data_IF_282507972538
#
_entry.id   IF_282507972538
#
_cell.length_a   1.000
_cell.length_b   1.000
_cell.length_c   1.000
_cell.angle_alpha   90.00
_cell.angle_beta   90.00
_cell.angle_gamma   90.00
#
_symmetry.space_group_name_H-M   'P 1'
#
loop_
_entity.id
_entity.type
_entity.pdbx_description
1 polymer ?
#
# COMPACT_ATOMS: atom_id res chain seq x y z
N UNK A 1 5.86 -12.55 6.18
CA UNK A 1 6.06 -12.14 5.68
C UNK A 1 7.81 -12.43 5.05
N UNK A 2 7.29 -13.01 4.30
CA UNK A 2 8.16 -13.60 3.17
C UNK A 2 9.19 -12.47 3.16
N UNK A 3 10.19 -12.54 3.00
CA UNK A 3 11.04 -11.72 2.07
C UNK A 3 11.53 -11.80 1.29
N UNK A 4 10.85 -10.84 0.18
CA UNK A 4 11.52 -10.66 -1.05
C UNK A 4 12.68 -10.48 -1.19
N UNK A 5 12.80 -11.49 -1.86
CA UNK A 5 14.81 -10.66 -2.51
C UNK A 5 14.48 -9.69 -3.56
N UNK A 6 15.46 -8.56 -2.98
CA UNK A 6 15.18 -7.30 -3.89
C UNK A 6 15.63 -7.84 -5.42
N UNK A 7 15.16 -7.32 -6.48
CA UNK A 7 15.78 -7.44 -7.82
C UNK A 7 16.70 -6.39 -7.94
N UNK A 8 17.62 -6.62 -8.01
CA UNK A 8 18.73 -5.43 -8.66
C UNK A 8 17.86 -4.40 -9.75
N UNK A 9 18.09 -3.11 -9.83
CA UNK A 9 17.49 -2.22 -10.64
C UNK A 9 15.82 -1.97 -10.50
N UNK A 10 15.24 -3.27 -9.79
CA UNK A 10 13.87 -2.87 -9.64
C UNK A 10 13.35 -2.47 -8.14
N UNK A 11 12.25 -2.13 -8.32
CA UNK A 11 11.80 -1.65 -7.10
C UNK A 11 10.20 -2.59 -6.89
N UNK A 12 10.46 -3.43 -6.01
CA UNK A 12 9.14 -4.58 -5.69
C UNK A 12 8.11 -3.64 -4.95
N UNK A 13 7.28 -3.46 -4.87
CA UNK A 13 6.14 -2.92 -4.11
C UNK A 13 6.19 -3.83 -2.78
N UNK A 14 6.34 -3.42 -1.41
CA UNK A 14 6.14 -3.94 -0.26
C UNK A 14 4.16 -3.90 -0.01
N UNK A 15 4.72 -5.12 1.01
CA UNK A 15 3.06 -5.26 1.30
C UNK A 15 1.97 -3.85 1.91
N UNK A 16 2.96 -3.72 2.58
CA UNK A 16 2.38 -1.77 2.66
C UNK A 16 1.87 -0.93 1.47
N UNK A 17 2.70 -1.04 0.85
CA UNK A 17 2.50 -0.13 -0.43
C UNK A 17 1.21 -0.29 -1.50
N UNK A 18 1.10 -1.75 -1.27
CA UNK A 18 0.35 -2.40 -2.04
C UNK A 18 -1.34 -2.00 -1.45
N UNK A 19 -1.71 -2.21 -0.12
CA UNK A 19 -2.10 -2.42 0.57
C UNK A 19 -2.62 -0.56 0.53
N UNK A 20 -1.65 0.19 0.34
CA UNK A 20 -2.10 1.78 0.55
C UNK A 20 -2.42 2.26 -0.34
N UNK A 21 -2.07 1.36 -2.06
CA UNK A 21 -2.44 1.99 -3.21
C UNK A 21 -4.45 1.28 -3.31
N UNK A 22 -4.62 -0.05 -2.75
CA UNK A 22 -6.01 -0.21 -2.60
C UNK A 22 -6.50 0.77 -2.06
N UNK A 23 -6.23 0.68 -0.52
CA UNK A 23 -7.13 1.84 0.51
C UNK A 23 -7.62 3.62 -0.44
N UNK A 24 -6.21 3.90 -0.90
CA UNK A 24 -6.12 5.21 -1.42
C UNK A 24 -7.29 5.42 -3.05
N UNK A 25 -7.49 3.99 -3.37
CA UNK A 25 -8.07 3.90 -4.66
C UNK A 25 -9.38 3.78 -3.94
N UNK A 26 -10.02 3.61 -3.34
CA UNK A 26 -11.74 3.22 -2.38
C UNK A 26 -12.17 4.33 -1.91
N UNK A 27 -12.63 4.97 -2.62
CA UNK A 27 -13.14 6.14 -2.34
C UNK A 27 -14.52 6.46 -2.50
N UNK A 28 -15.45 5.59 -2.78
CA UNK A 28 -15.38 4.14 -3.28
C UNK A 28 -14.87 3.59 -4.16
N UNK A 29 -15.01 2.16 -4.75
CA UNK A 29 -14.31 1.75 -6.10
C UNK A 29 -14.99 0.76 -6.09
N UNK A 30 -14.94 0.20 -7.49
CA UNK A 30 -15.85 -0.96 -8.06
C UNK A 30 -14.21 -1.91 -7.98
N UNK A 31 -14.14 -3.12 -7.51
CA UNK A 31 -13.31 -4.08 -7.68
C UNK A 31 -12.14 -3.98 -9.48
N UNK A 32 -12.63 -3.45 -10.17
CA UNK A 32 -11.55 -3.48 -11.46
C UNK A 32 -11.35 -2.50 -11.19
N UNK A 33 -11.73 -1.37 -10.83
CA UNK A 33 -10.78 -0.51 -10.91
C UNK A 33 -9.73 -0.46 -9.80
N UNK A 34 -10.11 -0.95 -8.51
CA UNK A 34 -8.90 -1.51 -7.45
C UNK A 34 -7.85 -2.52 -8.12
N UNK A 35 -8.41 -3.20 -9.40
CA UNK A 35 -7.35 -4.49 -9.58
C UNK A 35 -6.36 -3.23 -10.38
N UNK A 36 -6.81 -2.61 -11.22
CA UNK A 36 -5.86 -1.51 -12.12
C UNK A 36 -5.20 -0.51 -11.39
N UNK A 37 -5.98 0.34 -10.46
CA UNK A 37 -5.15 0.95 -9.58
C UNK A 37 -3.92 0.06 -8.64
N UNK A 38 -3.63 -1.30 -8.48
CA UNK A 38 -2.96 -2.07 -7.64
C UNK A 38 -2.27 -2.82 -8.61
N UNK A 39 -2.29 -2.71 -10.04
CA UNK A 39 -1.76 -3.10 -10.84
C UNK A 39 -1.57 -5.22 -10.50
N UNK A 40 -2.55 -5.26 -9.65
CA UNK A 40 -2.71 -6.72 -9.21
C UNK A 40 -3.27 -8.03 -10.22
N UNK A 41 -3.80 -8.78 -10.46
CA UNK A 41 -4.24 -9.37 -10.78
C UNK A 41 -5.50 -10.56 -9.78
N UNK A 42 -6.65 -10.73 -10.80
CA UNK A 42 -7.91 -11.03 -9.63
C UNK A 42 -6.90 -12.12 -8.08
N UNK A 43 -6.97 -12.52 -8.55
CA UNK A 43 -6.39 -14.03 -7.10
C UNK A 43 -5.42 -12.65 -6.18
N UNK A 44 -4.93 -12.39 -6.66
CA UNK A 44 -4.22 -11.46 -5.70
C UNK A 44 -5.05 -10.33 -4.74
N UNK A 45 -5.39 -9.67 -5.98
CA UNK A 45 -6.46 -8.70 -5.26
C UNK A 45 -7.37 -9.30 -4.13
N UNK A 46 -7.93 -10.07 -4.32
CA UNK A 46 -9.23 -10.75 -4.01
C UNK A 46 -8.10 -10.89 -2.31
N UNK A 47 -7.42 -11.81 -2.18
CA UNK A 47 -6.27 -12.07 -0.87
C UNK A 47 -6.41 -10.48 -0.33
N UNK A 48 -5.81 -9.48 -0.99
CA UNK A 48 -5.88 -8.08 -0.12
C UNK A 48 -7.20 -7.36 0.20
N UNK A 49 -7.93 -7.66 -0.61
CA UNK A 49 -9.20 -7.33 -0.46
C UNK A 49 -9.92 -8.11 0.83
N UNK A 50 -9.55 -8.90 1.33
CA UNK A 50 -10.15 -10.04 2.51
C UNK A 50 -9.28 -9.65 3.71
N UNK A 51 -8.17 -9.67 3.48
CA UNK A 51 -7.08 -8.97 4.64
C UNK A 51 -7.32 -7.13 5.03
N UNK A 52 -7.19 -6.47 4.05
CA UNK A 52 -8.31 -5.40 4.14
C UNK A 52 -9.59 -5.28 4.93
N UNK A 53 -10.24 -5.71 4.52
CA UNK A 53 -11.54 -5.91 5.55
C UNK A 53 -11.43 -6.68 6.76
N UNK A 54 -10.80 -7.67 6.81
CA UNK A 54 -10.80 -8.12 7.81
C UNK A 54 -9.78 -7.63 9.25
N UNK A 55 -9.03 -6.65 8.54
CA UNK A 55 -8.42 -5.39 9.59
C UNK A 55 -9.14 -4.14 9.79
N UNK A 56 -10.11 -3.82 9.38
CA UNK A 56 -11.21 -2.66 9.30
C UNK A 56 -10.64 -1.30 8.47
N UNK A 57 -9.94 -1.91 7.35
CA UNK A 57 -9.23 -0.57 6.82
C UNK A 57 -10.40 -1.00 5.29
N UNK A 58 -10.88 -1.34 5.00
CA UNK A 58 -12.10 -1.14 3.36
C UNK A 58 -13.25 -2.01 4.36
N UNK A 59 -14.25 -1.42 3.63
CA UNK A 59 -15.81 -2.04 4.06
C UNK A 59 -15.85 -2.61 2.34
N UNK A 60 -16.91 -4.10 2.45
CA UNK A 60 -17.07 -4.19 1.43
C UNK A 60 -18.86 -3.73 1.12
N UNK A 61 -19.46 -3.20 -0.09
CA UNK A 61 -20.63 -2.98 0.39
C UNK A 61 -21.65 -3.36 -0.89
N UNK A 62 -22.47 -4.56 -0.68
CA UNK A 62 -22.52 -5.91 -1.61
C UNK A 62 -23.94 -5.10 -2.37
N UNK A 63 -24.17 -4.00 -2.16
CA UNK A 63 -25.92 -3.34 -2.43
C UNK A 63 -24.31 -2.83 -3.80
N UNK A 64 -24.05 -1.75 -3.68
CA UNK A 64 -22.91 -0.82 -4.81
C UNK A 64 -22.11 -1.57 -5.48
N UNK A 65 -22.05 -2.58 -4.91
CA UNK A 65 -20.76 -3.59 -5.15
C UNK A 65 -19.10 -2.88 -4.85
N UNK A 66 -19.23 -1.66 -4.02
CA UNK A 66 -18.03 -0.97 -4.18
C UNK A 66 -17.40 -1.08 -3.29
N UNK A 67 -15.92 -0.93 -2.88
CA UNK A 67 -15.78 -1.25 -1.48
C UNK A 67 -14.77 0.27 -1.09
N UNK A 68 -14.93 0.66 0.12
CA UNK A 68 -14.42 2.23 0.49
C UNK A 68 -13.57 1.72 1.69
N UNK A 69 -12.81 2.73 1.83
CA UNK A 69 -11.86 2.86 2.90
C UNK A 69 -12.62 3.20 3.90
N UNK A 70 -12.90 2.69 5.11
CA UNK A 70 -12.69 3.10 6.83
C UNK A 70 -11.97 4.46 7.37
N UNK A 71 -12.80 4.88 8.42
CA UNK A 71 -11.60 5.78 8.81
C UNK A 71 -10.69 5.23 9.25
N UNK A 72 -10.45 4.08 9.91
CA UNK A 72 -9.62 3.65 10.06
C UNK A 72 -8.52 3.11 8.65
N UNK A 73 -8.90 3.28 7.56
CA UNK A 73 -7.78 2.60 6.31
C UNK A 73 -7.65 4.11 6.04
N UNK A 74 -8.00 5.27 6.41
CA UNK A 74 -7.53 6.36 5.77
C UNK A 74 -6.13 6.83 7.37
N UNK A 75 -6.18 6.42 8.48
CA UNK A 75 -5.39 6.74 9.24
C UNK A 75 -4.30 5.82 9.00
N UNK A 76 -4.78 4.66 8.64
CA UNK A 76 -3.67 3.67 7.87
C UNK A 76 -2.40 4.60 6.99
N UNK A 77 -3.65 4.84 5.90
CA UNK A 77 -2.93 6.12 4.96
C UNK A 77 -2.13 7.24 5.19
N UNK A 78 -2.27 7.72 6.26
CA UNK A 78 -1.50 8.81 6.92
C UNK A 78 -0.37 8.46 7.42
N UNK A 79 -0.31 7.22 8.30
CA UNK A 79 0.91 6.68 8.74
C UNK A 79 1.68 5.92 7.44
N UNK A 80 1.05 5.41 6.38
CA UNK A 80 2.31 4.97 5.43
C UNK A 80 2.72 6.15 4.84
N UNK A 81 1.93 7.47 4.94
CA UNK A 81 2.91 8.52 4.12
C UNK A 81 4.17 9.08 5.14
N UNK A 82 3.94 9.15 6.30
CA UNK A 82 4.56 9.14 7.18
C UNK A 82 5.97 8.08 7.26
N UNK A 83 5.73 7.05 7.09
CA UNK A 83 6.62 5.96 6.63
C UNK A 83 7.71 6.34 5.88
N UNK A 84 6.81 6.44 4.57
CA UNK A 84 7.66 7.16 3.69
C UNK A 84 8.91 8.40 3.43
N UNK A 85 8.21 9.45 4.47
CA UNK A 85 8.77 10.01 4.57
C UNK A 85 9.70 10.37 5.37
N UNK A 86 9.52 9.46 6.62
CA UNK A 86 10.67 9.18 6.83
C UNK A 86 12.00 8.15 7.02
N UNK A 87 11.64 7.81 5.58
CA UNK A 87 12.57 6.72 5.18
C UNK A 87 12.92 7.60 3.85
N UNK A 88 12.65 8.67 3.24
CA UNK A 88 13.23 9.20 2.10
C UNK A 88 14.10 10.11 3.24
N UNK A 89 13.77 10.64 4.09
CA UNK A 89 14.72 11.70 5.57
C UNK A 89 16.13 10.62 5.92
N UNK A 90 15.77 9.38 5.99
CA UNK A 90 16.56 8.59 6.53
C UNK A 90 17.73 8.42 5.55
N UNK A 91 17.27 8.15 4.00
CA UNK A 91 18.35 8.01 2.80
C UNK A 91 19.36 9.02 2.92
N UNK A 92 18.67 10.28 3.09
CA UNK A 92 19.14 11.48 2.79
C UNK A 92 20.04 11.66 3.99
N UNK A 93 20.18 11.32 5.26
CA UNK A 93 21.12 11.48 6.01
C UNK A 93 22.16 10.47 5.86
N UNK A 94 21.68 9.03 5.55
CA UNK A 94 22.58 8.19 5.31
C UNK A 94 23.54 8.73 4.39
N UNK A 95 22.84 9.25 3.13
CA UNK A 95 23.70 9.70 1.80
C UNK A 95 25.14 10.71 2.43
N UNK A 96 24.43 11.69 3.18
CA UNK A 96 24.94 12.88 4.01
C UNK A 96 26.15 12.53 4.47
N UNK A 97 26.13 11.41 5.49
CA UNK A 97 27.08 10.74 6.46
C UNK A 97 27.84 10.09 5.56
N UNK A 98 28.05 9.20 4.13
CA UNK A 98 28.18 8.49 3.42
C UNK A 98 28.97 9.67 2.44
N UNK A 99 28.82 10.65 2.18
CA UNK A 99 29.77 11.96 1.60
C UNK A 99 31.32 12.54 2.99
N UNK A 100 31.21 12.34 4.25
CA UNK A 100 32.21 12.38 4.62
C UNK A 100 32.92 11.33 4.46
N UNK A 101 32.94 10.08 4.03
CA UNK A 101 33.53 8.87 4.35
C UNK A 101 34.16 8.51 3.12
N UNK A 102 33.99 9.30 2.00
CA UNK A 102 34.77 8.64 0.65
C UNK A 102 35.58 10.21 0.06
#
# INVERSE_FOLDING_TARGET
>A
MQSIPVRQGRTRRSYYEIAALIVSAASPERKTRLMYASRLNLDVLNKYLKSLIDNGLLTDDKVSRTFKATPKGLQYLKAFQDYVAARQLFREKERAMRSFLS
#
